data_IF_989219292426
#
_entry.id   IF_989219292426
#
_cell.length_a   1.000
_cell.length_b   1.000
_cell.length_c   1.000
_cell.angle_alpha   90.00
_cell.angle_beta   90.00
_cell.angle_gamma   90.00
#
_symmetry.space_group_name_H-M   'P 1'
#
loop_
_entity.id
_entity.type
_entity.pdbx_description
1 polymer ?
#
# COMPACT_ATOMS: atom_id res chain seq x y z
N UNK A 1 -2.60 -11.76 18.39
CA UNK A 1 -3.20 -13.08 17.57
C UNK A 1 -4.10 -12.46 17.24
N UNK A 2 -4.11 -12.93 15.96
CA UNK A 2 -4.92 -12.92 14.90
C UNK A 2 -6.56 -12.37 15.22
N UNK A 3 -7.39 -11.55 15.31
CA UNK A 3 -8.08 -11.13 15.63
C UNK A 3 -9.31 -11.22 14.41
N UNK A 4 -9.05 -11.09 13.03
CA UNK A 4 -10.21 -11.29 12.16
C UNK A 4 -8.97 -12.27 11.11
N UNK A 5 -9.35 -13.57 11.03
CA UNK A 5 -9.32 -14.88 10.29
C UNK A 5 -8.78 -14.94 8.96
N UNK A 6 -7.88 -15.34 8.47
CA UNK A 6 -7.93 -14.90 6.76
C UNK A 6 -8.95 -16.00 6.47
N UNK A 7 -9.94 -15.69 5.31
CA UNK A 7 -11.21 -16.55 4.85
C UNK A 7 -10.15 -18.03 4.44
N UNK A 8 -10.45 -19.53 4.46
CA UNK A 8 -10.19 -20.61 3.34
C UNK A 8 -10.77 -20.23 2.33
N UNK A 9 -9.92 -20.53 1.28
CA UNK A 9 -10.54 -20.20 -0.20
C UNK A 9 -11.62 -20.66 -0.51
N UNK A 10 -12.48 -21.75 -0.02
CA UNK A 10 -13.10 -22.02 -0.52
C UNK A 10 -14.79 -22.02 0.80
N UNK A 11 -14.17 -21.17 1.52
CA UNK A 11 -15.34 -20.40 2.38
C UNK A 11 -15.51 -19.04 1.58
N UNK A 12 -14.68 -18.53 1.03
CA UNK A 12 -15.05 -17.49 0.09
C UNK A 12 -16.28 -17.14 -0.54
N UNK A 13 -16.50 -15.65 -1.38
CA UNK A 13 -17.72 -15.78 -2.02
C UNK A 13 -17.17 -16.01 -3.49
N UNK A 14 -17.78 -16.46 -4.34
CA UNK A 14 -17.75 -17.04 -6.11
C UNK A 14 -17.14 -15.73 -6.40
N UNK A 15 -17.69 -14.62 -6.51
CA UNK A 15 -16.83 -13.64 -6.88
C UNK A 15 -15.72 -13.02 -6.13
N UNK A 16 -15.56 -13.41 -5.03
CA UNK A 16 -13.73 -13.08 -4.48
C UNK A 16 -12.88 -14.44 -4.28
N UNK A 17 -14.04 -15.32 -4.87
CA UNK A 17 -12.84 -17.12 -5.40
C UNK A 17 -12.50 -16.26 -6.58
N UNK A 18 -12.87 -15.89 -7.85
CA UNK A 18 -12.53 -15.72 -8.83
C UNK A 18 -11.40 -14.51 -8.80
N UNK A 19 -11.47 -13.21 -8.15
CA UNK A 19 -10.65 -12.29 -7.60
C UNK A 19 -9.27 -12.87 -6.92
N UNK A 20 -9.68 -13.53 -5.98
CA UNK A 20 -8.10 -14.25 -4.68
C UNK A 20 -7.44 -15.29 -6.47
N UNK A 21 -8.12 -15.93 -7.09
CA UNK A 21 -7.34 -16.98 -7.91
C UNK A 21 -6.58 -15.72 -9.01
N UNK A 22 -6.74 -14.76 -9.79
CA UNK A 22 -6.35 -13.80 -9.89
C UNK A 22 -5.14 -13.37 -9.41
N UNK A 23 -5.17 -13.02 -8.25
CA UNK A 23 -3.84 -12.48 -6.59
C UNK A 23 -3.20 -14.00 -6.93
N UNK A 24 -3.43 -15.28 -6.49
CA UNK A 24 -2.47 -16.12 -6.74
C UNK A 24 -2.23 -16.51 -8.33
N UNK A 25 -2.22 -16.67 -9.10
CA UNK A 25 -1.61 -16.66 -10.54
C UNK A 25 -0.74 -15.60 -10.71
N UNK A 26 -0.62 -14.16 -10.34
CA UNK A 26 0.30 -13.49 -10.25
C UNK A 26 1.12 -13.26 -9.12
N UNK A 27 1.01 -13.69 -7.87
CA UNK A 27 1.73 -13.82 -6.43
C UNK A 27 2.19 -15.12 -6.39
N UNK A 28 1.71 -16.48 -6.94
CA UNK A 28 2.23 -17.52 -6.52
C UNK A 28 1.53 -18.17 -5.46
N UNK A 29 0.50 -17.25 -4.41
CA UNK A 29 0.00 -17.78 -3.31
C UNK A 29 -1.32 -16.58 -3.20
N UNK A 30 -2.40 -16.78 -2.11
CA UNK A 30 -3.45 -15.79 -1.72
C UNK A 30 -2.35 -14.79 -0.65
N UNK A 31 -2.22 -13.85 -0.51
CA UNK A 31 -1.50 -13.11 0.90
C UNK A 31 -2.51 -13.17 1.68
N UNK A 32 -2.29 -13.05 2.99
CA UNK A 32 -3.65 -13.15 4.08
C UNK A 32 -4.40 -11.89 4.25
N UNK A 33 -3.91 -10.94 3.66
CA UNK A 33 -4.37 -9.58 3.75
C UNK A 33 -5.69 -9.49 2.85
N UNK A 34 -5.57 -10.05 1.54
CA UNK A 34 -6.63 -10.38 0.60
C UNK A 34 -7.22 -11.33 1.18
N UNK A 35 -6.99 -12.75 1.67
CA UNK A 35 -7.88 -13.34 2.11
C UNK A 35 -9.05 -13.43 3.77
N UNK A 36 -8.29 -11.93 4.36
CA UNK A 36 -8.84 -11.55 5.25
C UNK A 36 -10.35 -10.23 4.41
N UNK A 37 -9.48 -9.72 3.28
CA UNK A 37 -10.46 -8.54 3.11
C UNK A 37 -11.66 -9.25 2.24
N UNK A 38 -11.69 -10.62 1.96
CA UNK A 38 -12.60 -11.42 1.33
C UNK A 38 -13.82 -11.50 2.48
N UNK A 39 -13.31 -11.33 3.79
CA UNK A 39 -14.54 -11.48 4.35
C UNK A 39 -16.20 -10.49 4.00
N UNK A 40 -15.27 -9.18 3.36
CA UNK A 40 -16.48 -8.45 2.70
C UNK A 40 -15.86 -7.95 1.24
N UNK A 41 -16.70 -8.87 0.08
CA UNK A 41 -16.17 -9.11 -1.46
C UNK A 41 -16.88 -7.65 -1.94
N UNK A 42 -17.77 -6.68 -1.34
CA UNK A 42 -17.60 -6.00 -2.03
C UNK A 42 -16.10 -4.54 -1.94
N UNK A 43 -15.20 -5.15 -0.48
CA UNK A 43 -14.36 -4.41 -0.33
C UNK A 43 -13.26 -4.43 -0.85
N UNK A 44 -12.91 -6.06 -1.02
CA UNK A 44 -12.05 -6.62 -1.80
C UNK A 44 -11.95 -6.34 -3.39
N UNK A 45 -13.61 -6.28 -4.47
CA UNK A 45 -13.62 -6.08 -5.39
C UNK A 45 -13.23 -4.20 -5.38
N UNK A 46 -13.50 -3.40 -4.51
CA UNK A 46 -13.62 -2.27 -4.81
C UNK A 46 -11.81 -1.96 -4.46
N UNK A 47 -11.15 -2.24 -3.87
CA UNK A 47 -9.66 -2.09 -3.46
C UNK A 47 -8.89 -2.82 -4.87
N UNK A 48 -8.73 -3.78 -5.45
CA UNK A 48 -8.78 -4.32 -6.78
C UNK A 48 -8.80 -3.47 -7.84
N UNK A 49 -10.22 -3.39 -8.16
CA UNK A 49 -10.35 -2.27 -9.30
C UNK A 49 -9.96 -0.83 -9.24
N UNK A 50 -9.44 -0.18 -7.73
CA UNK A 50 -8.41 0.81 -6.92
C UNK A 50 -7.28 0.59 -7.59
N UNK A 51 -6.74 -0.44 -7.22
CA UNK A 51 -5.25 -1.17 -7.49
C UNK A 51 -4.58 -1.33 -9.26
N UNK A 52 -5.75 -1.56 -9.33
CA UNK A 52 -5.76 -1.81 -10.95
C UNK A 52 -5.74 -0.58 -12.07
N UNK A 53 -6.78 0.23 -11.21
CA UNK A 53 -6.74 1.80 -12.19
C UNK A 53 -5.27 2.44 -11.82
N UNK A 54 -5.10 3.01 -10.64
CA UNK A 54 -3.72 3.29 -10.45
C UNK A 54 -2.78 2.66 -10.85
N UNK A 55 -2.21 1.53 -11.19
CA UNK A 55 -1.40 0.86 -11.93
C UNK A 55 -1.23 1.45 -13.38
N UNK A 56 -2.33 2.25 -13.78
CA UNK A 56 -2.16 2.88 -15.40
C UNK A 56 -2.05 4.32 -15.04
N UNK A 57 -1.96 4.87 -13.98
CA UNK A 57 -1.80 6.02 -13.19
C UNK A 57 -0.44 6.49 -14.26
N UNK A 58 0.02 7.87 -13.64
CA UNK A 58 1.20 8.87 -13.78
C UNK A 58 2.04 8.35 -13.02
N UNK A 59 1.81 7.56 -11.94
CA UNK A 59 2.87 7.06 -10.94
C UNK A 59 3.53 5.57 -11.59
N UNK A 60 4.67 5.71 -11.42
CA UNK A 60 5.18 3.92 -12.17
C UNK A 60 5.41 3.02 -10.98
N UNK A 61 5.66 2.12 -11.31
CA UNK A 61 6.07 0.64 -10.07
C UNK A 61 6.47 0.84 -9.18
N UNK A 62 7.93 1.82 -9.15
CA UNK A 62 8.50 2.26 -7.82
C UNK A 62 8.39 3.38 -7.44
N UNK A 63 7.94 4.23 -7.44
CA UNK A 63 6.67 5.21 -7.10
C UNK A 63 5.76 5.23 -6.20
N UNK A 64 5.20 4.23 -6.81
CA UNK A 64 3.87 3.45 -5.94
C UNK A 64 4.51 2.71 -4.62
N UNK A 65 5.37 2.13 -4.90
CA UNK A 65 5.86 1.05 -3.55
C UNK A 65 6.52 2.29 -2.56
N UNK A 66 6.92 3.24 -2.94
CA UNK A 66 7.38 4.58 -2.40
C UNK A 66 6.11 5.09 -1.39
N UNK A 67 5.29 5.56 -2.28
CA UNK A 67 3.94 5.77 -1.37
C UNK A 67 3.46 4.54 -0.09
N UNK A 68 3.52 3.03 -0.84
CA UNK A 68 3.21 2.40 0.24
C UNK A 68 3.90 2.12 1.32
N UNK A 69 4.94 2.41 1.28
CA UNK A 69 6.19 2.12 3.01
C UNK A 69 6.21 3.20 3.07
N UNK A 70 6.14 4.27 2.44
CA UNK A 70 6.32 5.60 3.57
C UNK A 70 4.93 5.66 4.48
N UNK A 71 3.43 5.39 3.74
CA UNK A 71 2.40 5.25 4.53
C UNK A 71 2.06 4.18 5.11
N UNK A 72 3.42 3.04 5.23
CA UNK A 72 2.83 1.93 6.07
C UNK A 72 3.63 1.92 7.59
N UNK A 73 4.88 2.89 7.11
CA UNK A 73 5.67 3.38 8.05
C UNK A 73 4.84 4.31 8.62
N UNK A 74 4.47 5.51 8.38
CA UNK A 74 3.38 6.31 9.19
C UNK A 74 2.26 5.40 10.21
N UNK A 75 1.41 4.76 9.73
CA UNK A 75 0.76 3.90 9.78
C UNK A 75 1.01 3.01 11.35
N UNK A 76 2.34 2.18 11.00
CA UNK A 76 2.76 1.41 11.77
C UNK A 76 2.14 -0.12 11.41
N UNK A 77 1.58 -0.21 10.22
CA UNK A 77 1.53 -1.41 9.53
C UNK A 77 3.01 -2.42 9.58
N UNK A 78 3.09 -3.68 9.92
CA UNK A 78 3.81 -4.09 10.05
C UNK A 78 3.58 -5.08 8.77
N UNK A 79 2.52 -5.90 8.69
CA UNK A 79 2.28 -6.56 7.95
C UNK A 79 2.11 -6.11 6.08
N UNK A 80 2.30 -4.53 6.03
CA UNK A 80 2.16 -3.91 4.73
C UNK A 80 3.86 -3.50 4.57
N UNK A 81 4.50 -2.71 5.59
CA UNK A 81 6.06 -3.19 5.33
C UNK A 81 7.18 -3.95 5.21
N UNK A 82 6.29 -5.44 5.53
CA UNK A 82 7.00 -6.56 5.05
C UNK A 82 6.64 -7.05 3.76
N UNK A 83 4.88 -6.71 3.09
CA UNK A 83 4.19 -7.16 1.95
C UNK A 83 5.53 -5.91 0.51
N UNK A 84 5.52 -4.90 1.56
CA UNK A 84 5.97 -3.63 0.40
C UNK A 84 7.35 -3.57 0.27
N UNK A 85 8.25 -3.96 1.39
CA UNK A 85 9.70 -4.24 1.30
C UNK A 85 9.82 -5.07 0.03
N UNK A 86 8.84 -6.04 -0.04
CA UNK A 86 9.46 -7.19 -1.09
C UNK A 86 9.11 -6.67 -2.73
N UNK A 87 8.35 -6.42 -2.52
CA UNK A 87 7.83 -5.73 -4.03
C UNK A 87 8.38 -4.41 -4.27
N UNK A 88 9.03 -3.38 -3.63
CA UNK A 88 9.57 -1.91 -3.28
C UNK A 88 11.44 -3.00 -4.08
N UNK A 89 11.90 -3.89 -3.13
CA UNK A 89 13.07 -4.62 -4.26
C UNK A 89 12.59 -5.30 -5.26
N UNK A 90 11.66 -5.66 -5.53
CA UNK A 90 11.43 -6.18 -7.59
C UNK A 90 11.17 -5.05 -8.58
N UNK A 91 11.14 -4.10 -7.68
CA UNK A 91 10.65 -2.76 -8.67
C UNK A 91 12.18 -1.94 -8.56
N UNK A 92 13.00 -2.59 -7.83
CA UNK A 92 14.70 -2.04 -7.87
C UNK A 92 14.95 -0.77 -7.13
N UNK A 93 14.37 -1.12 -6.39
CA UNK A 93 15.03 -0.18 -4.33
C UNK A 93 15.63 -0.80 -4.24
N UNK A 94 17.27 -0.19 -4.00
CA UNK A 94 17.51 -1.16 -2.57
C UNK A 94 17.42 -0.63 -1.35
N UNK A 95 18.07 -1.80 -0.26
CA UNK A 95 17.30 -1.77 0.88
C UNK A 95 18.03 -0.19 1.74
N UNK A 96 18.60 0.47 1.60
CA UNK A 96 18.98 1.81 1.69
C UNK A 96 17.88 2.72 1.26
N UNK A 97 17.58 2.21 -0.16
CA UNK A 97 16.73 3.37 -0.89
C UNK A 97 15.17 3.02 -0.04
N UNK A 98 15.02 1.49 0.41
CA UNK A 98 13.44 1.20 1.05
C UNK A 98 13.38 2.16 2.49
N UNK A 99 14.48 1.50 3.30
CA UNK A 99 14.00 2.37 4.46
C UNK A 99 14.50 4.41 4.56
N UNK A 100 15.45 4.78 3.24
CA UNK A 100 14.83 6.17 2.89
C UNK A 100 13.55 6.50 2.58
N UNK A 101 12.68 5.40 1.90
CA UNK A 101 11.71 5.92 1.41
C UNK A 101 10.69 5.53 2.71
N UNK A 102 10.37 4.61 3.91
CA UNK A 102 9.88 4.52 4.53
C UNK A 102 9.80 5.79 5.52
N UNK A 103 11.23 6.10 5.94
CA UNK A 103 11.33 7.54 6.87
C UNK A 103 10.93 9.15 5.92
N UNK A 104 10.56 9.06 4.95
CA UNK A 104 9.98 9.91 3.83
C UNK A 104 11.65 10.87 3.36
N UNK A 105 12.43 10.32 3.29
CA UNK A 105 13.74 11.22 2.95
C UNK A 105 14.27 10.44 1.57
N UNK A 106 13.66 9.31 0.95
CA UNK A 106 14.03 9.26 -0.68
C UNK A 106 13.47 9.89 -1.63
N UNK A 107 12.47 10.62 -1.52
CA UNK A 107 12.16 12.04 -2.73
C UNK A 107 11.03 12.58 -1.98
N UNK A 108 10.62 13.17 -2.93
CA UNK A 108 9.69 14.16 -3.26
C UNK A 108 8.35 13.64 -2.87
N UNK A 109 7.87 12.36 -3.53
CA UNK A 109 6.94 11.48 -3.45
C UNK A 109 6.16 10.79 -1.68
N UNK A 110 7.98 10.21 -1.31
CA UNK A 110 7.87 9.95 -0.26
C UNK A 110 7.55 10.69 0.59
N UNK A 111 8.68 11.79 0.97
CA UNK A 111 7.59 13.35 1.77
C UNK A 111 6.27 13.73 1.61
N UNK A 112 5.86 14.07 0.48
CA UNK A 112 4.41 13.98 0.29
C UNK A 112 3.64 13.21 0.99
N UNK A 113 3.84 11.78 0.63
CA UNK A 113 3.02 10.43 1.51
C UNK A 113 2.98 11.19 2.90
N UNK A 114 4.13 11.29 3.63
CA UNK A 114 3.99 11.06 5.07
C UNK A 114 3.00 12.49 5.57
N UNK A 115 3.49 14.01 4.54
CA UNK A 115 2.95 15.12 5.38
C UNK A 115 1.57 15.13 5.06
N UNK A 116 0.55 14.19 3.94
CA UNK A 116 -0.04 13.90 3.71
C UNK A 116 -1.17 13.11 4.89
N UNK A 117 -0.43 11.87 5.22
CA UNK A 117 -1.19 11.32 6.17
C UNK A 117 -1.22 12.02 7.39
N UNK A 118 0.00 12.93 7.71
CA UNK A 118 0.52 13.08 9.59
C UNK A 118 -0.82 14.66 9.52
N UNK A 119 -0.70 15.06 8.42
CA UNK A 119 -1.68 16.14 8.19
C UNK A 119 -3.06 16.06 8.18
N UNK A 120 -3.39 14.62 7.87
CA UNK A 120 -4.82 14.18 7.13
C UNK A 120 -5.26 15.31 6.05
N UNK A 121 -4.00 15.44 5.12
CA UNK A 121 -4.39 16.03 3.81
C UNK A 121 -4.65 17.64 4.09
N UNK A 122 -3.96 18.41 4.91
CA UNK A 122 -4.32 19.58 5.46
C UNK A 122 -2.64 20.67 5.57
N UNK A 123 -1.88 20.77 4.37
CA UNK A 123 -1.26 20.64 4.03
C UNK A 123 -0.90 22.12 3.80
N UNK A 124 0.12 22.91 4.65
CA UNK A 124 0.44 24.69 3.60
C UNK A 124 0.75 24.84 2.75
N UNK A 125 0.32 26.22 1.94
CA UNK A 125 0.91 26.68 0.99
C UNK A 125 2.32 25.91 0.43
N UNK A 126 3.31 26.30 1.12
CA UNK A 126 4.72 25.90 1.08
C UNK A 126 5.15 24.52 0.72
N UNK A 127 4.44 23.57 1.75
CA UNK A 127 4.38 22.07 1.35
C UNK A 127 3.83 21.75 0.35
N UNK A 128 3.02 22.11 -0.30
CA UNK A 128 2.40 21.90 -1.73
C UNK A 128 2.92 22.48 -3.02
N UNK A 129 3.72 23.36 -2.54
CA UNK A 129 4.68 24.32 -3.42
C UNK A 129 6.26 23.53 -3.54
N UNK A 130 6.46 23.12 -2.20
CA UNK A 130 7.66 21.81 -2.35
C UNK A 130 7.88 21.00 -3.00
N UNK A 131 6.69 20.43 -3.32
CA UNK A 131 6.44 19.02 -3.58
C UNK A 131 6.51 19.30 -5.52
N UNK A 132 5.59 20.82 -5.65
CA UNK A 132 6.21 20.92 -7.29
C UNK A 132 7.58 21.27 -7.87
N UNK A 133 8.10 21.88 -6.94
CA UNK A 133 9.49 22.52 -6.92
C UNK A 133 10.34 21.20 -7.30
N UNK A 134 10.03 20.12 -6.79
CA UNK A 134 10.46 19.25 -6.80
C UNK A 134 10.77 17.97 -7.50
N UNK A 135 9.27 18.36 -8.72
CA UNK A 135 8.99 18.00 -10.11
C UNK A 135 7.50 17.38 -10.51
N UNK A 136 6.78 17.37 -8.91
CA UNK A 136 5.22 16.69 -8.77
C UNK A 136 4.73 17.37 -9.70
N UNK A 137 4.07 16.87 -10.42
CA UNK A 137 2.85 17.31 -11.30
C UNK A 137 1.55 16.95 -10.49
N UNK A 138 0.62 18.27 -10.46
CA UNK A 138 -1.13 18.07 -9.79
C UNK A 138 -1.44 17.01 -9.88
N UNK A 139 -1.25 15.80 -11.08
CA UNK A 139 -1.85 14.74 -11.59
C UNK A 139 -1.13 13.60 -10.33
N UNK A 140 0.32 14.10 -10.23
CA UNK A 140 1.29 13.02 -9.41
C UNK A 140 0.83 13.36 -7.88
N UNK A 141 0.75 14.82 -7.62
CA UNK A 141 -0.02 14.48 -5.97
C UNK A 141 -1.32 14.27 -5.58
N UNK A 142 -2.11 14.28 -6.95
CA UNK A 142 -3.48 13.78 -6.66
C UNK A 142 -3.92 12.21 -6.30
N UNK A 143 -2.16 11.53 -7.15
CA UNK A 143 -2.08 10.22 -7.43
C UNK A 143 -1.43 9.62 -5.83
N UNK A 144 -0.76 10.49 -5.66
CA UNK A 144 -0.23 10.24 -4.31
C UNK A 144 -1.22 10.06 -3.00
N UNK A 145 -2.44 11.35 -3.01
CA UNK A 145 -3.72 10.72 -2.40
C UNK A 145 -3.99 9.83 -2.34
N UNK A 146 -4.54 9.17 -3.74
CA UNK A 146 -5.59 7.92 -4.32
C UNK A 146 -4.52 6.61 -3.85
N UNK A 147 -2.94 6.93 -4.35
CA UNK A 147 -2.47 5.45 -3.24
C UNK A 147 -2.26 5.91 -1.83
N UNK A 148 -2.21 6.61 -0.67
CA UNK A 148 -2.44 6.87 0.61
C UNK A 148 -4.07 6.32 0.46
N UNK A 149 -5.05 6.58 0.20
CA UNK A 149 -6.51 5.48 0.41
C UNK A 149 -6.55 4.21 0.42
N UNK A 150 -5.53 3.77 -0.79
CA UNK A 150 -5.65 2.46 -1.00
C UNK A 150 -5.06 1.93 0.13
N UNK A 151 -3.75 2.38 0.82
CA UNK A 151 -3.13 2.15 2.00
C UNK A 151 -3.60 1.90 2.94
N UNK A 152 -4.26 3.20 3.35
CA UNK A 152 -4.91 3.49 4.22
C UNK A 152 -5.73 2.05 4.57
N UNK A 153 -6.46 1.55 3.64
CA UNK A 153 -7.41 0.97 3.91
C UNK A 153 -6.68 -0.48 4.44
N UNK A 154 -5.85 -0.65 3.63
CA UNK A 154 -5.16 -2.22 4.06
C UNK A 154 -3.77 -2.14 5.49
N UNK A 155 -3.51 -0.86 5.43
CA UNK A 155 -2.65 -0.55 6.92
C UNK A 155 -3.90 -0.73 7.71
N UNK A 156 -4.72 0.02 7.82
CA UNK A 156 -5.66 -0.43 8.64
C UNK A 156 -6.24 -1.86 9.39
N UNK A 157 -6.50 -1.53 7.82
CA UNK A 157 -7.55 -3.50 8.37
C UNK A 157 -6.70 -4.68 9.25
N UNK A 158 -5.00 -4.42 8.41
CA UNK A 158 -3.83 -5.41 8.65
C UNK A 158 -3.69 -5.19 10.46
N UNK A 159 -3.50 -3.62 10.91
CA UNK A 159 -3.62 -3.57 12.09
C UNK A 159 -4.54 -3.76 12.90
N UNK A 160 -5.93 -3.85 12.74
CA UNK A 160 -7.15 -3.85 13.34
C UNK A 160 -7.27 -5.29 13.48
N UNK A 161 -6.60 -6.27 12.48
CA UNK A 161 -6.86 -7.68 11.92
C UNK A 161 -5.81 -8.79 13.11
N UNK A 162 -4.91 -8.15 13.56
CA UNK A 162 -3.47 -8.17 13.85
C UNK A 162 -3.31 -9.58 12.70
N UNK A 163 -2.65 -9.42 11.21
CA UNK A 163 -3.29 -10.01 10.11
C UNK A 163 -1.77 -11.02 10.29
N UNK A 164 -1.98 -12.58 10.10
CA UNK A 164 -0.75 -13.07 10.38
C UNK A 164 0.53 -12.88 8.90
N UNK A 165 1.58 -12.50 9.27
CA UNK A 165 2.53 -12.18 8.10
C UNK A 165 2.96 -13.11 7.50
N UNK A 166 2.61 -13.49 6.01
CA UNK A 166 2.71 -14.40 4.94
C UNK A 166 3.82 -13.76 4.00
N UNK A 167 4.81 -12.84 4.31
CA UNK A 167 6.11 -12.61 3.63
C UNK A 167 7.56 -12.27 4.75
N UNK A 168 8.59 -11.73 4.02
CA UNK A 168 9.51 -12.10 4.46
C UNK A 168 9.60 -10.85 5.52
N UNK A 169 9.91 -11.61 6.79
CA UNK A 169 9.98 -10.53 8.22
C UNK A 169 11.06 -9.28 7.67
N UNK A 170 10.41 -7.97 8.34
CA UNK A 170 11.51 -6.85 8.27
C UNK A 170 11.72 -6.14 9.46
N UNK A 171 12.90 -5.45 9.78
CA UNK A 171 13.02 -4.80 10.71
C UNK A 171 12.14 -3.90 10.83
N UNK A 172 11.23 -3.24 11.61
CA UNK A 172 10.41 -2.03 12.19
C UNK A 172 11.17 -1.26 12.61
#
# INVERSE_FOLDING_TARGET
MTRITALPFEQTAANAQAQLEGIRKGLGFIPNTFATLAHAPAALSGYLALSQALGKGTLNAKAREVVALASSQVNGCEYCLAAHTLFAGKAGLSEADIRSARDGEFDAVARLTQQVIDSRGRLSDAQLQAARDAGLSDAAIVEVVANVALMTLTNYLNNLAETDVDFPPVAV
#
